data_IF_939126902345
#
_entry.id   IF_939126902345
#
_cell.length_a   1.000
_cell.length_b   1.000
_cell.length_c   1.000
_cell.angle_alpha   90.00
_cell.angle_beta   90.00
_cell.angle_gamma   90.00
#
_symmetry.space_group_name_H-M   'P 1'
#
loop_
_entity.id
_entity.type
_entity.pdbx_description
1 polymer ?
#
# COMPACT_ATOMS: atom_id res chain seq x y z
N UNK A 1 64.48 18.21 32.08
CA UNK A 1 63.90 19.37 31.08
C UNK A 1 63.11 18.33 30.19
N UNK A 2 61.90 18.21 29.96
CA UNK A 2 60.85 18.82 30.11
C UNK A 2 59.53 17.82 30.16
N UNK A 3 58.61 17.70 31.07
CA UNK A 3 57.49 16.83 30.75
C UNK A 3 56.59 17.98 29.97
N UNK A 4 55.88 17.90 29.14
CA UNK A 4 55.26 18.20 28.31
C UNK A 4 53.83 17.36 27.74
N UNK A 5 52.79 17.15 28.59
CA UNK A 5 51.58 16.62 28.51
C UNK A 5 50.95 17.77 27.63
N UNK A 6 50.11 17.31 27.05
CA UNK A 6 49.31 18.58 26.28
C UNK A 6 48.21 18.28 26.66
N UNK A 7 47.16 19.11 26.78
CA UNK A 7 45.38 19.35 27.85
C UNK A 7 44.66 18.25 26.48
N UNK A 8 43.99 17.28 27.20
CA UNK A 8 42.90 16.57 26.44
C UNK A 8 41.78 17.69 26.49
N UNK A 9 41.03 17.93 25.66
CA UNK A 9 39.49 18.72 25.64
C UNK A 9 38.72 17.73 25.35
N UNK A 10 37.89 17.63 26.30
CA UNK A 10 36.75 16.57 26.18
C UNK A 10 35.59 17.25 26.03
N UNK A 11 35.15 17.58 24.54
CA UNK A 11 33.95 17.94 24.09
C UNK A 11 32.95 16.99 24.12
N UNK A 12 32.02 16.71 24.36
CA UNK A 12 31.28 15.45 24.18
C UNK A 12 30.32 15.70 23.53
N UNK A 13 29.63 15.44 22.39
CA UNK A 13 28.68 15.52 21.54
C UNK A 13 27.36 15.26 22.11
N UNK A 14 26.24 16.08 22.04
CA UNK A 14 25.04 15.43 22.52
C UNK A 14 24.43 14.92 21.14
N UNK A 15 23.76 13.12 21.17
CA UNK A 15 23.47 12.69 20.29
C UNK A 15 21.59 12.95 19.55
N UNK A 16 21.73 13.41 18.11
CA UNK A 16 20.95 13.40 17.94
C UNK A 16 20.28 12.75 17.09
N UNK A 17 19.16 11.96 16.79
CA UNK A 17 18.78 10.62 16.63
C UNK A 17 19.14 10.77 15.04
N UNK A 18 19.55 10.04 14.42
CA UNK A 18 20.49 10.11 12.85
C UNK A 18 19.03 9.49 12.55
N UNK A 19 18.75 10.34 11.07
CA UNK A 19 17.16 9.79 10.19
C UNK A 19 17.84 8.50 10.09
N UNK A 20 18.82 8.06 9.91
CA UNK A 20 19.48 6.88 9.34
C UNK A 20 18.76 5.38 10.62
N UNK A 21 18.61 6.13 11.78
CA UNK A 21 17.79 4.93 12.61
C UNK A 21 16.30 5.16 12.41
N UNK A 22 15.62 5.81 12.11
CA UNK A 22 14.44 6.12 11.41
C UNK A 22 14.31 5.27 9.77
N UNK A 23 15.37 5.36 9.34
CA UNK A 23 14.90 4.28 8.25
C UNK A 23 15.73 3.15 8.28
N UNK A 24 16.22 3.22 9.40
CA UNK A 24 16.59 1.25 9.73
C UNK A 24 15.40 0.69 10.48
N UNK A 25 14.36 1.56 11.46
CA UNK A 25 13.58 0.86 11.89
C UNK A 25 12.30 0.53 11.14
N UNK A 26 12.16 1.82 10.17
CA UNK A 26 11.21 1.70 8.58
C UNK A 26 11.76 0.11 7.81
N UNK A 27 12.98 0.40 7.54
CA UNK A 27 13.47 -1.01 6.70
C UNK A 27 13.64 -2.30 7.51
N UNK A 28 13.58 -1.62 8.49
CA UNK A 28 13.38 -3.40 9.28
C UNK A 28 12.00 -3.91 9.61
N UNK A 29 10.67 -3.06 9.71
CA UNK A 29 9.77 -3.78 9.58
C UNK A 29 9.28 -3.91 8.05
N UNK A 30 9.74 -3.35 7.15
CA UNK A 30 9.30 -3.44 6.11
C UNK A 30 10.08 -4.74 5.25
N UNK A 31 11.34 -5.44 5.90
CA UNK A 31 12.10 -6.28 5.93
C UNK A 31 11.03 -7.63 6.50
N UNK A 32 10.44 -6.98 7.54
CA UNK A 32 9.32 -8.67 8.73
C UNK A 32 8.73 -8.49 7.67
N UNK A 33 7.99 -8.01 6.99
CA UNK A 33 6.64 -8.09 6.43
C UNK A 33 7.09 -8.44 4.61
N UNK A 34 7.88 -8.15 4.20
CA UNK A 34 8.05 -8.21 2.88
C UNK A 34 9.37 -9.94 2.47
N UNK A 35 9.81 -9.62 3.27
CA UNK A 35 11.11 -11.11 3.86
C UNK A 35 11.11 -11.94 4.35
N UNK A 36 10.02 -11.87 5.38
CA UNK A 36 9.99 -13.35 6.44
C UNK A 36 9.88 -14.61 5.59
N UNK A 37 8.99 -15.03 4.25
CA UNK A 37 8.75 -16.20 3.57
C UNK A 37 10.35 -16.22 3.18
N UNK A 38 10.91 -14.99 2.24
CA UNK A 38 12.19 -15.51 1.50
C UNK A 38 13.16 -15.48 2.41
N UNK A 39 13.62 -14.78 3.40
CA UNK A 39 14.48 -14.74 4.70
C UNK A 39 15.00 -15.83 5.40
N UNK A 40 13.43 -16.37 6.09
CA UNK A 40 13.78 -17.48 6.43
C UNK A 40 13.97 -18.32 6.56
N UNK A 41 13.32 -18.79 4.37
CA UNK A 41 14.78 -19.89 3.90
C UNK A 41 15.64 -20.25 3.76
N UNK A 42 16.43 -19.11 3.28
CA UNK A 42 18.05 -18.81 3.64
C UNK A 42 18.87 -19.40 4.73
N UNK A 43 17.80 -18.45 6.10
CA UNK A 43 18.34 -18.41 7.50
C UNK A 43 18.65 -20.18 7.81
N UNK A 44 17.19 -20.96 7.36
CA UNK A 44 17.35 -22.16 7.98
C UNK A 44 18.06 -23.05 6.81
N UNK A 45 18.77 -22.99 5.77
CA UNK A 45 19.15 -23.55 4.73
C UNK A 45 21.10 -23.35 5.57
N UNK A 46 21.35 -22.03 5.98
CA UNK A 46 22.41 -21.74 6.77
C UNK A 46 22.30 -22.12 7.63
N UNK A 47 21.81 -22.23 8.70
CA UNK A 47 21.91 -22.90 10.18
C UNK A 47 22.16 -24.56 9.74
N UNK A 48 21.14 -24.96 8.79
CA UNK A 48 21.62 -26.83 8.86
C UNK A 48 22.95 -27.15 8.26
N UNK A 49 23.55 -25.98 7.20
CA UNK A 49 24.74 -26.04 6.93
C UNK A 49 25.60 -25.81 7.85
N UNK A 50 25.53 -24.72 8.71
CA UNK A 50 26.35 -24.56 9.77
C UNK A 50 26.55 -25.56 11.00
N UNK A 51 25.50 -26.40 11.33
CA UNK A 51 25.05 -27.50 12.40
C UNK A 51 26.29 -28.44 11.77
N UNK A 52 26.19 -28.83 9.94
CA UNK A 52 26.70 -29.73 9.48
C UNK A 52 28.32 -29.71 9.78
N UNK A 53 28.80 -28.43 9.44
CA UNK A 53 30.00 -28.37 9.48
C UNK A 53 30.81 -28.26 10.77
N UNK A 54 29.90 -27.84 11.76
CA UNK A 54 30.23 -28.00 13.59
C UNK A 54 30.61 -29.76 13.39
N UNK A 55 29.91 -30.46 13.38
CA UNK A 55 29.87 -31.90 13.14
C UNK A 55 30.93 -32.91 12.43
N UNK A 56 31.05 -31.76 11.65
CA UNK A 56 32.52 -32.62 10.81
C UNK A 56 33.39 -32.14 11.47
N UNK A 57 33.65 -31.18 11.87
CA UNK A 57 35.14 -30.41 11.84
C UNK A 57 35.94 -30.99 13.31
N UNK A 58 35.81 -32.06 13.74
CA UNK A 58 36.24 -33.19 14.48
C UNK A 58 36.94 -32.35 15.52
N UNK A 59 36.07 -31.04 16.30
CA UNK A 59 36.92 -30.31 17.25
C UNK A 59 37.12 -28.98 17.01
N UNK A 60 37.48 -28.74 15.73
CA UNK A 60 37.76 -27.86 15.31
C UNK A 60 37.20 -26.27 15.49
N UNK A 61 35.80 -26.55 15.16
CA UNK A 61 34.90 -25.18 15.28
C UNK A 61 34.09 -25.65 16.70
N UNK A 62 33.69 -24.58 16.97
CA UNK A 62 32.73 -24.45 18.56
C UNK A 62 31.58 -23.45 17.99
N UNK A 63 30.43 -23.40 19.03
CA UNK A 63 29.13 -22.49 18.32
C UNK A 63 28.01 -23.35 17.73
N UNK A 64 27.92 -24.36 18.73
CA UNK A 64 26.77 -25.62 18.28
C UNK A 64 25.43 -24.93 19.27
N UNK A 65 25.75 -24.38 19.92
CA UNK A 65 24.55 -24.03 20.78
C UNK A 65 23.86 -22.54 20.39
N UNK A 66 25.03 -21.90 19.73
CA UNK A 66 24.60 -20.74 18.91
C UNK A 66 23.80 -21.22 17.82
N UNK A 67 24.17 -22.07 17.02
CA UNK A 67 23.72 -22.34 15.77
C UNK A 67 21.95 -22.97 15.78
N UNK A 68 21.83 -23.60 16.89
CA UNK A 68 20.52 -24.65 17.30
C UNK A 68 19.79 -23.26 17.92
N UNK A 69 20.34 -22.20 18.90
CA UNK A 69 19.53 -21.18 19.00
C UNK A 69 18.95 -20.25 17.96
N UNK A 70 19.78 -20.17 17.05
CA UNK A 70 19.64 -19.30 15.49
C UNK A 70 18.45 -20.14 14.82
N UNK A 71 18.44 -21.61 14.80
CA UNK A 71 17.26 -22.35 14.28
C UNK A 71 16.35 -22.59 14.99
N UNK A 72 16.20 -22.16 16.21
CA UNK A 72 14.97 -22.67 17.18
C UNK A 72 14.11 -21.13 16.88
N UNK A 73 15.19 -19.96 16.88
CA UNK A 73 14.48 -18.55 17.02
C UNK A 73 13.20 -18.49 15.75
N UNK A 74 14.05 -19.17 14.66
CA UNK A 74 13.88 -19.21 13.27
C UNK A 74 12.52 -20.16 12.94
N UNK A 75 12.10 -21.17 13.82
CA UNK A 75 10.82 -22.00 13.67
C UNK A 75 10.08 -21.45 14.34
N UNK A 76 10.35 -20.51 15.37
CA UNK A 76 9.29 -20.07 16.39
C UNK A 76 8.96 -19.15 15.95
N UNK A 77 9.69 -17.67 14.72
CA UNK A 77 9.07 -16.99 14.01
C UNK A 77 8.41 -17.19 12.85
N UNK A 78 8.32 -18.51 12.24
CA UNK A 78 7.67 -19.04 11.41
C UNK A 78 6.60 -19.81 11.97
N UNK A 79 6.40 -20.33 13.12
CA UNK A 79 5.28 -20.96 13.57
C UNK A 79 4.58 -19.88 13.90
N UNK A 80 4.75 -18.67 14.41
CA UNK A 80 3.98 -17.43 14.58
C UNK A 80 3.63 -17.02 13.64
N UNK A 81 4.02 -16.66 12.98
CA UNK A 81 3.83 -15.88 11.35
C UNK A 81 2.89 -16.91 10.36
N UNK A 82 2.75 -18.29 10.74
CA UNK A 82 1.64 -19.15 10.03
C UNK A 82 -0.04 -18.60 11.21
N UNK A 83 0.41 -18.54 12.10
CA UNK A 83 -0.56 -17.95 12.81
C UNK A 83 -1.33 -16.94 12.44
N UNK A 84 -0.06 -15.94 13.07
CA UNK A 84 -0.96 -14.31 12.69
C UNK A 84 -1.06 -13.74 11.22
N UNK A 85 -0.74 -13.58 10.29
CA UNK A 85 -0.69 -13.79 9.26
C UNK A 85 -2.32 -13.65 8.43
N UNK A 86 -2.79 -15.03 8.23
CA UNK A 86 -3.99 -15.42 8.12
C UNK A 86 -4.99 -14.95 9.23
N UNK A 87 -4.99 -14.86 10.46
CA UNK A 87 -5.47 -14.35 11.60
C UNK A 87 -5.84 -12.52 10.78
N UNK A 88 -4.34 -11.89 10.84
CA UNK A 88 -4.79 -10.24 10.31
C UNK A 88 -4.98 -10.38 8.83
N UNK A 89 -4.78 -11.19 7.80
CA UNK A 89 -5.93 -11.29 6.50
C UNK A 89 -7.48 -11.21 6.18
N UNK A 90 -7.55 -12.43 6.95
CA UNK A 90 -9.01 -12.47 7.63
C UNK A 90 -9.89 -11.72 7.85
N UNK A 91 -8.88 -10.17 8.40
CA UNK A 91 -9.81 -9.26 9.38
C UNK A 91 -9.83 -7.73 8.24
N UNK A 92 -8.68 -8.19 7.49
CA UNK A 92 -7.71 -6.74 6.75
C UNK A 92 -8.39 -7.23 5.06
N UNK A 93 -8.64 -8.34 4.37
CA UNK A 93 -9.06 -8.55 3.44
C UNK A 93 -11.18 -7.84 3.28
N UNK A 94 -11.69 -8.33 4.11
CA UNK A 94 -12.99 -7.70 3.76
C UNK A 94 -13.53 -6.59 4.30
N UNK A 95 -12.54 -6.10 4.86
CA UNK A 95 -12.26 -4.55 5.25
C UNK A 95 -11.92 -3.19 3.99
N UNK A 96 -10.99 -4.41 3.17
CA UNK A 96 -10.36 -3.34 2.40
C UNK A 96 -11.41 -3.56 1.05
N UNK A 97 -11.97 -4.76 1.17
CA UNK A 97 -12.98 -4.79 0.02
C UNK A 97 -14.53 -3.66 0.17
N UNK A 98 -15.10 -4.01 0.99
CA UNK A 98 -15.71 -3.22 1.63
C UNK A 98 -15.35 -1.42 1.10
N UNK A 99 -14.38 -0.96 1.63
CA UNK A 99 -13.79 0.08 1.60
C UNK A 99 -13.60 0.62 0.22
N UNK A 100 -12.65 -0.56 -0.40
CA UNK A 100 -12.95 -0.23 -2.13
C UNK A 100 -14.26 0.14 -2.76
N UNK A 101 -14.87 -0.75 -2.56
CA UNK A 101 -16.16 -0.65 -2.80
C UNK A 101 -17.07 0.81 -2.68
N UNK A 102 -17.06 1.67 -1.34
CA UNK A 102 -17.40 2.56 -0.94
C UNK A 102 -16.50 3.80 -1.78
N UNK A 103 -15.61 3.46 -1.73
CA UNK A 103 -14.50 4.46 -2.80
C UNK A 103 -15.04 4.45 -4.27
N UNK A 104 -15.58 3.03 -4.70
CA UNK A 104 -15.32 3.08 -5.84
C UNK A 104 -17.23 3.60 -6.51
N UNK A 105 -18.30 3.65 -5.48
CA UNK A 105 -19.44 4.50 -5.04
C UNK A 105 -18.88 5.87 -5.33
N UNK A 106 -18.27 6.02 -3.97
CA UNK A 106 -18.31 7.71 -4.33
C UNK A 106 -17.71 8.16 -5.43
N UNK A 107 -16.42 8.02 -5.88
CA UNK A 107 -16.26 7.91 -6.96
C UNK A 107 -16.56 8.08 -8.72
N UNK A 108 -17.64 7.22 -8.29
CA UNK A 108 -19.03 6.96 -9.20
C UNK A 108 -19.92 8.02 -9.22
N UNK A 109 -20.31 8.80 -8.29
CA UNK A 109 -21.41 9.76 -8.30
C UNK A 109 -20.39 11.26 -8.38
N UNK A 110 -19.36 11.32 -8.33
CA UNK A 110 -18.69 12.32 -8.27
C UNK A 110 -18.38 12.39 -10.06
N UNK A 111 -18.13 11.55 -10.55
CA UNK A 111 -18.13 11.68 -11.94
C UNK A 111 -20.18 11.64 -12.45
N UNK A 112 -20.83 11.23 -12.10
CA UNK A 112 -22.15 11.43 -12.44
C UNK A 112 -22.58 12.64 -12.26
N UNK A 113 -22.01 13.63 -11.00
CA UNK A 113 -22.07 15.29 -10.55
C UNK A 113 -21.41 15.65 -11.58
N UNK A 114 -20.52 15.23 -12.42
CA UNK A 114 -19.71 16.23 -13.07
C UNK A 114 -19.94 16.13 -14.41
N UNK A 115 -20.89 14.74 -14.90
CA UNK A 115 -21.93 14.62 -15.98
C UNK A 115 -22.67 15.32 -16.27
N UNK A 116 -23.30 15.72 -14.97
CA UNK A 116 -24.85 16.79 -14.86
C UNK A 116 -24.47 17.89 -14.45
N UNK A 117 -23.57 18.68 -14.39
CA UNK A 117 -23.11 19.84 -14.55
C UNK A 117 -22.27 20.01 -15.32
N UNK A 118 -21.64 19.28 -16.34
CA UNK A 118 -21.12 19.18 -17.91
C UNK A 118 -22.59 19.77 -18.98
N UNK A 119 -23.52 18.68 -18.47
CA UNK A 119 -24.50 18.63 -19.36
C UNK A 119 -25.68 20.28 -19.36
N UNK A 120 -25.73 20.77 -17.73
CA UNK A 120 -26.27 22.07 -17.23
C UNK A 120 -25.93 23.03 -18.20
N UNK A 121 -24.40 23.05 -18.48
CA UNK A 121 -23.30 24.35 -19.27
C UNK A 121 -23.40 24.20 -20.29
N UNK A 122 -23.66 22.73 -21.08
CA UNK A 122 -23.79 22.68 -22.72
C UNK A 122 -24.84 22.71 -22.85
N UNK A 123 -26.47 22.46 -21.78
CA UNK A 123 -28.17 23.32 -22.16
C UNK A 123 -28.18 25.04 -22.35
N UNK A 124 -27.09 25.11 -21.32
CA UNK A 124 -27.46 26.85 -21.22
C UNK A 124 -26.57 27.52 -22.14
N UNK A 125 -25.34 27.23 -22.39
CA UNK A 125 -24.55 27.62 -23.40
C UNK A 125 -25.43 28.00 -25.20
N UNK A 126 -25.59 26.31 -25.14
CA UNK A 126 -26.18 25.72 -26.60
C UNK A 126 -27.99 26.10 -26.74
N UNK A 127 -28.26 26.97 -25.94
CA UNK A 127 -29.80 27.20 -25.90
C UNK A 127 -30.86 25.88 -25.57
N UNK A 128 -30.82 25.00 -24.88
CA UNK A 128 -31.31 23.63 -25.37
C UNK A 128 -32.01 23.42 -24.57
N UNK A 129 -33.36 22.35 -24.88
CA UNK A 129 -34.76 22.38 -23.61
C UNK A 129 -34.11 20.75 -22.81
N UNK A 130 -34.74 20.88 -21.82
CA UNK A 130 -34.74 19.48 -20.73
C UNK A 130 -34.72 18.53 -21.33
N UNK A 131 -35.09 18.23 -22.88
CA UNK A 131 -35.69 17.02 -23.40
C UNK A 131 -34.49 16.60 -24.23
N UNK A 132 -33.38 17.62 -24.70
CA UNK A 132 -32.79 17.95 -25.68
C UNK A 132 -31.80 16.69 -24.75
N UNK A 133 -30.65 15.70 -25.18
CA UNK A 133 -29.85 14.67 -24.74
C UNK A 133 -28.31 15.34 -25.76
N UNK A 134 -27.81 15.53 -24.89
CA UNK A 134 -26.22 16.09 -25.34
C UNK A 134 -25.42 14.53 -26.00
N UNK A 135 -25.02 14.94 -26.88
CA UNK A 135 -23.84 13.92 -27.96
C UNK A 135 -22.66 13.95 -26.91
N UNK A 136 -22.12 12.52 -27.39
CA UNK A 136 -20.63 12.17 -26.27
C UNK A 136 -19.54 13.51 -26.36
N UNK A 137 -19.58 13.73 -27.95
CA UNK A 137 -18.51 14.61 -28.14
C UNK A 137 -18.46 16.22 -27.94
N UNK A 138 -20.39 16.54 -27.88
CA UNK A 138 -20.58 17.98 -27.26
C UNK A 138 -20.46 18.47 -25.92
N UNK A 139 -20.81 17.15 -25.26
CA UNK A 139 -20.21 17.64 -23.25
C UNK A 139 -18.58 17.28 -23.40
N UNK A 140 -18.20 16.26 -24.39
CA UNK A 140 -16.72 16.36 -23.98
C UNK A 140 -16.18 17.55 -23.23
N UNK A 141 -15.88 19.11 -24.14
CA UNK A 141 -15.78 20.28 -23.99
C UNK A 141 -16.13 21.02 -22.58
N UNK A 142 -17.47 20.20 -21.96
CA UNK A 142 -17.66 20.60 -20.46
C UNK A 142 -17.20 20.09 -19.79
N UNK A 143 -16.48 18.98 -19.79
CA UNK A 143 -15.78 17.72 -18.27
C UNK A 143 -14.48 17.98 -18.30
N UNK A 144 -14.29 18.41 -17.26
CA UNK A 144 -12.96 18.60 -16.70
C UNK A 144 -11.54 18.17 -17.10
N UNK A 145 -11.67 16.83 -17.58
CA UNK A 145 -10.50 16.19 -18.19
C UNK A 145 -10.71 16.48 -19.93
N UNK A 146 -11.81 17.22 -20.37
CA UNK A 146 -12.09 16.90 -21.85
C UNK A 146 -11.81 15.63 -22.30
N UNK A 147 -12.25 14.84 -21.64
CA UNK A 147 -12.66 13.22 -22.12
C UNK A 147 -14.20 12.70 -20.75
N UNK A 148 -14.84 11.68 -21.18
CA UNK A 148 -16.01 11.18 -20.47
C UNK A 148 -14.82 10.54 -19.46
N UNK A 149 -15.45 10.72 -18.08
CA UNK A 149 -15.09 9.86 -17.18
C UNK A 149 -15.30 8.01 -17.04
N UNK A 150 -14.41 7.33 -16.49
CA UNK A 150 -14.68 5.43 -16.57
C UNK A 150 -14.71 5.49 -14.98
N UNK A 151 -15.93 4.75 -15.09
CA UNK A 151 -16.17 4.34 -13.76
C UNK A 151 -15.27 3.65 -12.99
N UNK A 152 -14.85 3.63 -11.88
CA UNK A 152 -13.79 3.27 -11.34
C UNK A 152 -14.12 1.68 -10.61
N UNK A 153 -15.74 1.27 -11.02
CA UNK A 153 -15.67 -0.26 -11.00
C UNK A 153 -16.57 -0.91 -12.13
N UNK A 154 -15.90 0.19 -13.14
CA UNK A 154 -16.03 -1.04 -14.96
C UNK A 154 -17.72 -0.57 -15.72
N UNK A 155 -18.49 -0.06 -14.90
CA UNK A 155 -19.51 0.07 -15.00
C UNK A 155 -19.35 1.91 -16.69
N UNK A 156 -20.39 1.63 -17.35
CA UNK A 156 -21.15 2.60 -18.49
C UNK A 156 -21.83 3.83 -18.06
N UNK A 157 -21.93 4.93 -18.75
CA UNK A 157 -22.18 6.00 -18.27
C UNK A 157 -23.26 6.15 -19.59
N UNK A 158 -24.83 6.29 -19.05
CA UNK A 158 -25.50 6.86 -20.00
C UNK A 158 -25.97 7.88 -19.82
N UNK A 159 -25.65 8.73 -20.42
CA UNK A 159 -26.08 11.03 -21.04
C UNK A 159 -27.63 10.44 -21.14
N UNK A 160 -28.15 10.44 -20.13
CA UNK A 160 -29.90 10.98 -20.37
C UNK A 160 -30.24 12.32 -21.11
N UNK A 161 -31.56 13.08 -20.95
CA UNK A 161 -31.89 13.96 -21.41
C UNK A 161 -31.51 15.57 -20.34
N UNK A 162 -30.96 16.30 -20.87
CA UNK A 162 -30.90 17.72 -19.98
C UNK A 162 -31.91 17.44 -18.27
N UNK A 163 -32.87 17.27 -18.42
CA UNK A 163 -33.86 17.39 -17.29
C UNK A 163 -33.71 15.89 -16.42
N UNK A 164 -33.17 14.90 -16.90
CA UNK A 164 -32.66 14.05 -16.00
C UNK A 164 -31.85 13.50 -16.27
N UNK A 165 -31.66 13.00 -14.59
CA UNK A 165 -29.99 12.85 -14.26
C UNK A 165 -29.33 11.49 -14.81
N UNK A 166 -27.56 12.17 -14.87
CA UNK A 166 -26.87 10.53 -15.44
C UNK A 166 -27.30 9.20 -14.68
N UNK A 167 -26.67 8.65 -15.11
CA UNK A 167 -26.99 6.98 -15.09
C UNK A 167 -25.70 6.29 -14.80
N UNK A 168 -25.44 4.92 -13.94
CA UNK A 168 -24.35 4.37 -14.41
C UNK A 168 -25.19 3.36 -14.63
N UNK A 169 -24.44 1.98 -15.54
CA UNK A 169 -25.01 0.66 -14.71
C UNK A 169 -24.85 -0.17 -13.80
N UNK A 170 -24.56 0.10 -12.98
CA UNK A 170 -24.23 -0.30 -11.75
C UNK A 170 -25.01 0.21 -10.93
N UNK A 171 -26.05 -1.00 -10.44
CA UNK A 171 -27.45 -0.33 -9.55
C UNK A 171 -27.02 -0.04 -8.08
N UNK A 172 -25.63 0.39 -7.76
CA UNK A 172 -25.60 1.02 -6.50
C UNK A 172 -25.11 2.14 -6.22
N UNK A 173 -24.99 3.06 -7.86
CA UNK A 173 -24.24 3.88 -7.81
C UNK A 173 -25.15 4.54 -8.69
N UNK A 174 -26.46 5.83 -8.31
CA UNK A 174 -27.28 5.82 -8.69
C UNK A 174 -26.65 7.53 -7.80
N UNK A 175 -27.61 8.82 -8.34
CA UNK A 175 -27.46 10.17 -7.88
C UNK A 175 -28.50 10.18 -7.51
N UNK A 176 -28.85 9.94 -5.77
CA UNK A 176 -30.32 10.01 -5.03
C UNK A 176 -31.03 11.87 -5.31
#
# INVERSE_FOLDING_TARGET
MNETIPPISSNAPTPKTSALAIWSLVLGVLSLVCCSIFAAVPGVICGHKALSRIKNSMGILEGRGLAISGLVTSYLGIALAVFIIPMLLAIAIPNFVKARETAQKNGCINNLRSIDEAKHQWAADKQKQTTDIPAESELTPYLTNRQMPNCPAGGDYTINAEGDSATCSIPKHTLE
#
